data_IF_737083690826
#
_entry.id   IF_737083690826
#
_cell.length_a   1.000
_cell.length_b   1.000
_cell.length_c   1.000
_cell.angle_alpha   90.00
_cell.angle_beta   90.00
_cell.angle_gamma   90.00
#
_symmetry.space_group_name_H-M   'P 1'
#
loop_
_entity.id
_entity.type
_entity.pdbx_description
1 polymer ?
#
# COMPACT_ATOMS: atom_id res chain seq x y z
N UNK A 1 -33.09 53.28 -60.30
CA UNK A 1 -32.44 52.92 -61.71
C UNK A 1 -31.06 53.68 -60.92
N UNK A 2 -30.14 52.30 -61.27
CA UNK A 2 -29.99 50.63 -61.12
C UNK A 2 -29.24 49.71 -60.22
N UNK A 3 -29.13 48.65 -60.83
CA UNK A 3 -28.49 47.55 -60.29
C UNK A 3 -27.01 47.68 -59.66
N UNK A 4 -26.90 47.00 -58.92
CA UNK A 4 -25.65 46.06 -58.72
C UNK A 4 -25.65 44.92 -57.54
N UNK A 5 -24.79 43.74 -58.03
CA UNK A 5 -24.76 42.36 -57.88
C UNK A 5 -23.80 42.45 -56.60
N UNK A 6 -24.23 41.03 -55.24
CA UNK A 6 -22.71 40.06 -55.32
C UNK A 6 -23.19 39.38 -54.51
N UNK A 7 -23.02 38.11 -54.67
CA UNK A 7 -22.91 36.82 -54.25
C UNK A 7 -23.07 36.01 -52.52
N UNK A 8 -24.17 34.74 -52.96
CA UNK A 8 -24.12 34.29 -52.13
C UNK A 8 -23.38 33.11 -51.68
N UNK A 9 -22.06 32.67 -51.03
CA UNK A 9 -21.47 31.64 -50.72
C UNK A 9 -22.11 31.24 -49.81
N UNK A 10 -22.41 29.41 -49.60
CA UNK A 10 -23.25 28.94 -48.88
C UNK A 10 -21.62 28.20 -48.65
N UNK A 11 -21.56 28.23 -47.53
CA UNK A 11 -20.07 27.62 -46.39
C UNK A 11 -21.21 26.36 -46.05
N UNK A 12 -21.42 25.07 -46.40
CA UNK A 12 -21.58 23.39 -45.60
C UNK A 12 -20.41 23.46 -44.71
N UNK A 13 -20.76 23.77 -43.53
CA UNK A 13 -19.67 23.51 -42.44
C UNK A 13 -20.19 21.79 -42.63
N UNK A 14 -19.02 20.54 -42.85
CA UNK A 14 -19.21 19.56 -42.49
C UNK A 14 -18.41 19.37 -41.12
N UNK A 15 -19.50 19.11 -39.69
CA UNK A 15 -19.30 18.34 -38.45
C UNK A 15 -18.72 16.95 -38.42
N UNK A 16 -17.61 16.98 -38.36
CA UNK A 16 -16.51 15.45 -37.97
C UNK A 16 -16.52 15.30 -36.75
N UNK A 17 -17.75 15.01 -36.36
CA UNK A 17 -17.18 14.39 -34.77
C UNK A 17 -16.32 13.46 -34.77
N UNK A 18 -15.18 13.60 -33.81
CA UNK A 18 -14.12 12.53 -33.37
C UNK A 18 -14.74 10.99 -32.93
N UNK A 19 -15.55 9.93 -33.61
CA UNK A 19 -15.56 8.80 -33.05
C UNK A 19 -14.31 8.17 -32.16
N UNK A 20 -14.02 8.89 -30.91
CA UNK A 20 -13.33 8.18 -30.16
C UNK A 20 -14.07 6.13 -29.91
N UNK A 21 -13.25 5.38 -30.56
CA UNK A 21 -13.34 4.20 -30.27
C UNK A 21 -12.64 4.01 -29.19
N UNK A 22 -13.77 3.29 -28.11
CA UNK A 22 -13.81 3.31 -27.07
C UNK A 22 -13.22 1.81 -27.07
N UNK A 23 -12.05 1.54 -26.69
CA UNK A 23 -11.51 -0.25 -26.65
C UNK A 23 -11.86 -0.31 -25.49
N UNK A 24 -12.93 -1.41 -25.50
CA UNK A 24 -13.95 -2.29 -24.83
C UNK A 24 -13.20 -3.16 -24.57
N UNK A 25 -12.31 -3.41 -22.98
CA UNK A 25 -11.53 -3.64 -22.10
C UNK A 25 -11.87 -5.36 -21.96
N UNK A 26 -11.44 -6.69 -23.05
CA UNK A 26 -12.32 -7.55 -22.81
C UNK A 26 -12.83 -8.17 -21.26
N UNK A 27 -13.39 -8.71 -21.05
CA UNK A 27 -14.08 -8.68 -20.19
C UNK A 27 -13.29 -10.01 -19.50
N UNK A 28 -12.91 -9.96 -18.29
CA UNK A 28 -11.86 -10.55 -17.08
C UNK A 28 -12.70 -11.85 -17.23
N UNK A 29 -12.00 -13.25 -17.02
CA UNK A 29 -11.53 -14.66 -17.35
C UNK A 29 -12.51 -15.04 -15.98
N UNK A 30 -13.91 -15.82 -17.20
CA UNK A 30 -14.39 -16.19 -16.49
C UNK A 30 -14.34 -17.05 -14.95
N UNK A 31 -13.49 -17.69 -14.97
CA UNK A 31 -12.62 -18.31 -13.37
C UNK A 31 -11.75 -17.74 -12.98
N UNK A 32 -11.51 -16.21 -13.57
CA UNK A 32 -10.80 -15.70 -12.12
C UNK A 32 -11.47 -14.85 -10.72
N UNK A 33 -10.56 -15.33 -9.51
CA UNK A 33 -11.79 -14.95 -8.81
C UNK A 33 -10.73 -15.38 -7.57
N UNK A 34 -11.76 -15.11 -6.36
CA UNK A 34 -11.49 -15.72 -5.39
C UNK A 34 -12.22 -17.01 -4.98
N UNK A 35 -11.74 -18.02 -4.17
CA UNK A 35 -12.58 -19.44 -3.67
C UNK A 35 -11.74 -19.62 -2.58
N UNK A 36 -13.06 -20.34 -2.29
CA UNK A 36 -12.99 -21.15 -0.61
C UNK A 36 -12.97 -22.87 -0.67
N UNK A 37 -12.47 -23.06 -0.03
CA UNK A 37 -12.83 -24.85 0.10
C UNK A 37 -11.95 -25.58 0.53
N UNK A 38 -11.67 -26.93 -0.16
CA UNK A 38 -11.13 -28.22 0.37
C UNK A 38 -9.77 -28.50 -0.49
N UNK A 39 -8.35 -29.16 0.25
CA UNK A 39 -7.71 -30.01 -0.69
C UNK A 39 -7.74 -31.11 0.30
N UNK A 40 -8.42 -32.21 -0.05
CA UNK A 40 -9.00 -33.71 0.77
C UNK A 40 -9.60 -32.74 2.02
N UNK A 41 -8.76 -32.77 3.27
CA UNK A 41 -9.61 -32.27 4.06
C UNK A 41 -9.33 -31.21 4.90
N UNK A 42 -8.55 -30.23 3.98
CA UNK A 42 -7.47 -29.11 4.45
C UNK A 42 -8.35 -28.14 3.84
N UNK A 43 -8.71 -26.82 5.19
CA UNK A 43 -9.26 -25.88 4.03
C UNK A 43 -8.63 -24.96 3.44
N UNK A 44 -8.78 -24.39 2.34
CA UNK A 44 -7.63 -23.71 1.62
C UNK A 44 -8.41 -22.31 1.06
N UNK A 45 -8.00 -21.13 1.56
CA UNK A 45 -8.60 -20.21 0.26
C UNK A 45 -7.16 -19.93 -0.95
N UNK A 46 -8.16 -19.70 -2.03
CA UNK A 46 -7.22 -19.41 -3.53
C UNK A 46 -7.38 -18.11 -4.21
N UNK A 47 -6.75 -17.60 -4.77
CA UNK A 47 -7.04 -16.37 -5.61
C UNK A 47 -6.43 -16.82 -7.12
N UNK A 48 -7.66 -16.81 -7.97
CA UNK A 48 -7.51 -17.12 -9.54
C UNK A 48 -7.13 -15.95 -10.32
N UNK A 49 -6.07 -15.29 -10.55
CA UNK A 49 -5.73 -14.35 -11.80
C UNK A 49 -4.51 -14.41 -12.90
N UNK A 50 -5.07 -13.72 -13.95
CA UNK A 50 -3.81 -14.08 -15.08
C UNK A 50 -2.46 -13.81 -14.73
N UNK A 51 -2.27 -13.15 -13.50
CA UNK A 51 -0.63 -12.39 -13.44
C UNK A 51 -0.81 -12.78 -12.01
N UNK A 52 -1.24 -13.36 -11.37
CA UNK A 52 -1.22 -13.33 -9.42
C UNK A 52 -1.76 -14.71 -8.92
N UNK A 53 -2.08 -15.95 -9.41
CA UNK A 53 -2.46 -16.83 -8.97
C UNK A 53 -1.63 -17.96 -7.92
N UNK A 54 -2.45 -17.56 -6.78
CA UNK A 54 -2.04 -18.28 -5.59
C UNK A 54 -2.85 -18.91 -4.56
N UNK A 55 -2.58 -19.79 -3.41
CA UNK A 55 -3.31 -20.09 -2.56
C UNK A 55 -2.24 -20.36 -1.20
N UNK A 56 -3.24 -20.31 -0.07
CA UNK A 56 -2.86 -21.09 1.42
C UNK A 56 -4.02 -22.06 1.61
N UNK A 57 -3.23 -22.92 2.97
CA UNK A 57 -3.76 -23.53 3.61
C UNK A 57 -3.92 -22.77 4.92
N UNK A 58 -5.86 -22.55 4.98
CA UNK A 58 -6.03 -21.33 6.27
C UNK A 58 -5.38 -21.80 7.49
N UNK A 59 -5.04 -22.97 7.89
CA UNK A 59 -4.23 -22.99 9.31
C UNK A 59 -3.01 -22.71 9.10
N UNK A 60 -2.51 -22.87 8.01
CA UNK A 60 -0.70 -22.57 7.75
C UNK A 60 -0.32 -21.15 7.73
N UNK A 61 -1.44 -20.38 6.71
CA UNK A 61 -1.42 -19.10 6.29
C UNK A 61 0.14 -18.76 5.50
N UNK A 62 0.78 -19.80 5.07
CA UNK A 62 1.41 -19.58 4.20
C UNK A 62 1.08 -19.60 3.00
N UNK A 63 1.65 -18.57 1.66
CA UNK A 63 1.49 -18.86 0.48
C UNK A 63 2.18 -19.49 -0.49
N UNK A 64 1.55 -20.22 -1.63
CA UNK A 64 2.01 -21.30 -2.69
C UNK A 64 1.60 -20.22 -3.70
N UNK A 65 2.52 -20.53 -4.71
CA UNK A 65 2.35 -19.98 -6.22
C UNK A 65 1.40 -20.63 -6.72
N UNK A 66 0.46 -20.66 -7.75
CA UNK A 66 -0.04 -21.54 -8.86
C UNK A 66 0.24 -21.07 -10.60
N UNK A 67 1.25 -21.60 -11.05
CA UNK A 67 1.17 -21.59 -12.53
C UNK A 67 0.85 -22.07 -13.19
N UNK A 68 0.42 -21.94 -14.75
CA UNK A 68 0.19 -22.67 -15.80
C UNK A 68 0.49 -23.92 -15.93
N UNK A 69 0.57 -24.93 -16.34
CA UNK A 69 1.24 -26.61 -16.61
C UNK A 69 1.57 -26.43 -17.97
N UNK A 70 2.38 -25.38 -18.63
CA UNK A 70 2.97 -25.38 -20.17
C UNK A 70 4.26 -25.03 -19.23
N UNK A 71 5.29 -25.80 -19.58
CA UNK A 71 6.98 -24.97 -19.46
C UNK A 71 7.41 -23.79 -20.17
N UNK A 72 6.55 -24.07 -21.48
CA UNK A 72 6.72 -22.51 -22.82
C UNK A 72 5.89 -21.29 -23.05
N UNK A 73 5.26 -21.12 -22.00
CA UNK A 73 4.65 -20.55 -21.73
C UNK A 73 2.88 -20.12 -20.39
N UNK A 74 3.70 -20.30 -19.17
CA UNK A 74 2.81 -20.67 -18.25
C UNK A 74 1.70 -19.45 -17.92
N UNK A 75 1.78 -18.13 -18.42
CA UNK A 75 1.04 -16.95 -18.14
C UNK A 75 -0.18 -17.78 -19.52
N UNK A 76 -0.24 -17.82 -20.48
CA UNK A 76 -1.47 -18.10 -21.81
C UNK A 76 -1.70 -19.59 -21.13
N UNK A 77 -1.25 -20.49 -21.00
CA UNK A 77 -1.70 -21.31 -20.24
C UNK A 77 -2.49 -21.00 -19.20
N UNK A 78 -2.27 -20.44 -18.05
CA UNK A 78 -3.26 -20.08 -17.35
C UNK A 78 -4.49 -19.28 -17.81
N UNK A 79 -4.24 -18.37 -18.55
CA UNK A 79 -5.24 -17.54 -19.13
C UNK A 79 -6.07 -18.24 -19.76
N UNK A 80 -5.96 -18.80 -20.62
CA UNK A 80 -6.57 -20.22 -20.99
C UNK A 80 -7.56 -20.99 -20.20
N UNK A 81 -7.05 -21.32 -18.98
CA UNK A 81 -7.32 -22.54 -18.40
C UNK A 81 -8.76 -21.23 -17.37
N UNK A 82 -8.26 -20.33 -17.07
CA UNK A 82 -9.11 -19.56 -16.48
C UNK A 82 -10.08 -18.78 -17.31
N UNK A 83 -10.41 -18.97 -18.57
CA UNK A 83 -11.61 -18.93 -19.60
C UNK A 83 -12.52 -19.73 -19.81
N UNK A 84 -11.61 -21.53 -20.17
CA UNK A 84 -12.41 -22.40 -20.31
C UNK A 84 -12.86 -22.93 -19.12
N UNK A 85 -12.60 -22.89 -18.32
CA UNK A 85 -12.27 -23.34 -16.41
C UNK A 85 -11.54 -24.67 -16.30
N UNK A 86 -11.17 -25.21 -17.52
CA UNK A 86 -10.16 -26.15 -17.37
C UNK A 86 -8.69 -26.09 -16.89
N UNK A 87 -7.99 -26.05 -15.63
CA UNK A 87 -7.17 -25.68 -15.04
C UNK A 87 -5.98 -27.34 -14.77
N UNK A 88 -5.15 -26.71 -15.43
CA UNK A 88 -4.42 -27.14 -15.53
C UNK A 88 -2.54 -26.68 -14.45
N UNK A 89 -2.46 -26.80 -13.63
CA UNK A 89 -1.90 -25.55 -12.69
C UNK A 89 -0.50 -26.54 -11.88
N UNK A 90 0.07 -25.73 -11.41
CA UNK A 90 2.16 -26.44 -11.09
C UNK A 90 1.68 -25.37 -10.20
N UNK A 91 1.57 -26.02 -8.31
CA UNK A 91 2.13 -25.45 -7.26
C UNK A 91 3.63 -25.31 -7.23
N UNK A 92 4.07 -24.53 -6.87
CA UNK A 92 5.53 -23.91 -6.60
C UNK A 92 5.36 -23.53 -4.72
N UNK A 93 6.36 -23.33 -4.20
CA UNK A 93 6.80 -22.34 -3.37
C UNK A 93 7.25 -20.96 -3.77
N UNK A 94 6.81 -20.31 -2.48
CA UNK A 94 7.69 -18.64 -3.45
C UNK A 94 8.81 -18.76 -3.74
N UNK A 95 9.51 -18.34 -4.71
CA UNK A 95 10.87 -18.16 -5.73
C UNK A 95 11.93 -17.73 -4.60
N UNK A 96 12.91 -18.35 -4.28
CA UNK A 96 14.25 -17.97 -3.07
C UNK A 96 14.73 -17.60 -4.55
N UNK A 97 15.67 -16.17 -4.62
CA UNK A 97 16.48 -15.71 -5.27
C UNK A 97 17.96 -16.59 -5.14
N UNK A 98 18.32 -17.25 -6.71
CA UNK A 98 19.28 -17.92 -6.86
C UNK A 98 19.25 -20.11 -7.03
N UNK A 99 17.61 -19.63 -6.04
CA UNK A 99 17.38 -21.30 -5.82
C UNK A 99 15.89 -21.33 -6.97
N UNK A 100 16.09 -23.08 -8.18
CA UNK A 100 15.65 -23.23 -8.51
C UNK A 100 13.98 -23.50 -8.42
N UNK A 101 12.48 -22.93 -8.94
CA UNK A 101 11.45 -23.39 -8.77
C UNK A 101 11.10 -25.05 -8.71
N UNK A 102 10.86 -24.65 -7.22
CA UNK A 102 10.41 -26.37 -6.62
C UNK A 102 9.12 -26.57 -6.82
N UNK A 103 8.36 -27.58 -7.67
CA UNK A 103 7.26 -28.11 -7.83
C UNK A 103 6.85 -28.93 -7.25
N UNK A 104 5.70 -28.47 -6.15
CA UNK A 104 5.15 -28.98 -4.73
C UNK A 104 4.43 -30.09 -5.32
N UNK A 105 3.17 -29.75 -6.19
CA UNK A 105 2.49 -30.31 -6.62
C UNK A 105 1.02 -29.79 -7.87
N UNK A 106 0.53 -30.68 -8.49
CA UNK A 106 -0.10 -30.48 -9.39
C UNK A 106 -1.81 -30.42 -9.19
N UNK A 107 -2.35 -29.61 -9.82
CA UNK A 107 -3.88 -29.02 -9.62
C UNK A 107 -4.60 -29.64 -10.94
N UNK A 108 -5.61 -30.50 -10.61
CA UNK A 108 -6.09 -30.82 -12.30
C UNK A 108 -7.29 -30.31 -11.81
N UNK A 109 -8.10 -29.22 -12.54
CA UNK A 109 -9.37 -28.39 -12.14
C UNK A 109 -10.33 -28.38 -13.20
N UNK A 110 -11.42 -28.37 -13.04
CA UNK A 110 -12.62 -28.42 -14.27
C UNK A 110 -13.98 -27.80 -13.56
N UNK A 111 -15.17 -27.51 -14.61
CA UNK A 111 -16.20 -27.42 -13.88
C UNK A 111 -17.23 -27.90 -13.03
N UNK A 112 -17.40 -27.42 -11.89
CA UNK A 112 -18.46 -27.86 -10.96
C UNK A 112 -19.91 -27.21 -10.99
N UNK A 113 -20.42 -27.53 -9.80
CA UNK A 113 -21.69 -27.07 -10.10
C UNK A 113 -21.41 -25.43 -9.92
N UNK A 114 -22.80 -24.82 -10.45
CA UNK A 114 -22.69 -23.01 -10.45
C UNK A 114 -21.97 -22.67 -9.51
N UNK A 115 -20.88 -22.00 -9.56
CA UNK A 115 -19.53 -21.30 -8.80
C UNK A 115 -19.08 -22.11 -8.63
N UNK A 116 -18.92 -23.12 -9.06
CA UNK A 116 -17.76 -24.51 -8.33
C UNK A 116 -16.57 -24.94 -9.30
N UNK A 117 -15.27 -25.06 -8.40
CA UNK A 117 -14.24 -25.57 -9.40
C UNK A 117 -14.09 -27.03 -8.77
N UNK A 118 -14.30 -28.06 -9.08
CA UNK A 118 -13.61 -30.09 -8.44
C UNK A 118 -12.27 -30.00 -9.61
N UNK A 119 -11.70 -30.93 -8.78
CA UNK A 119 -10.64 -31.49 -9.41
C UNK A 119 -9.76 -32.26 -8.42
N UNK A 120 -8.50 -32.36 -8.81
CA UNK A 120 -7.96 -33.12 -8.18
C UNK A 120 -6.15 -32.42 -7.88
N UNK A 121 -5.63 -32.35 -7.02
CA UNK A 121 -4.18 -32.48 -6.36
C UNK A 121 -3.44 -33.39 -6.54
N UNK A 122 -2.22 -33.72 -6.95
CA UNK A 122 -1.29 -34.59 -6.73
C UNK A 122 0.25 -33.77 -6.71
N UNK A 123 0.82 -34.76 -5.66
CA UNK A 123 2.42 -34.64 -5.10
C UNK A 123 2.81 -34.45 -6.78
N UNK A 124 4.31 -33.71 -6.31
CA UNK A 124 5.14 -33.50 -7.21
C UNK A 124 5.85 -35.44 -8.07
N UNK A 125 5.37 -35.93 -7.36
CA UNK A 125 5.84 -37.79 -7.64
C UNK A 125 4.54 -37.75 -8.41
N UNK A 126 3.68 -37.47 -7.81
CA UNK A 126 1.95 -37.87 -8.60
C UNK A 126 1.41 -39.27 -7.49
N UNK A 127 2.16 -39.46 -6.82
CA UNK A 127 1.81 -40.74 -5.57
C UNK A 127 0.94 -40.44 -4.90
N UNK A 128 0.71 -39.20 -4.17
CA UNK A 128 -0.57 -39.03 -3.50
C UNK A 128 -1.45 -37.98 -4.12
N UNK A 129 -2.85 -38.27 -4.22
CA UNK A 129 -3.29 -37.91 -4.36
C UNK A 129 -4.89 -37.23 -3.59
N UNK A 130 -5.64 -36.07 -3.79
CA UNK A 130 -6.63 -35.45 -2.98
C UNK A 130 -7.33 -34.75 -3.89
N UNK A 131 -8.59 -35.15 -3.34
CA UNK A 131 -9.95 -34.12 -4.01
C UNK A 131 -9.67 -32.76 -3.75
N UNK A 132 -9.78 -31.93 -4.72
CA UNK A 132 -10.18 -30.45 -4.79
C UNK A 132 -11.86 -30.14 -4.84
N UNK A 133 -12.35 -29.20 -4.38
CA UNK A 133 -13.57 -28.96 -4.24
C UNK A 133 -13.55 -27.16 -3.75
N UNK A 134 -13.85 -26.55 -4.51
CA UNK A 134 -13.63 -24.93 -4.46
C UNK A 134 -15.48 -24.25 -4.67
N UNK A 135 -15.75 -23.46 -3.66
CA UNK A 135 -16.58 -22.68 -3.85
C UNK A 135 -16.08 -21.26 -4.37
N UNK A 136 -16.54 -20.31 -5.29
CA UNK A 136 -16.27 -19.05 -5.55
C UNK A 136 -16.93 -18.15 -4.85
N UNK A 137 -16.66 -16.97 -3.97
CA UNK A 137 -16.54 -16.01 -3.19
C UNK A 137 -17.30 -15.05 -3.89
N UNK A 138 -18.53 -14.51 -3.96
CA UNK A 138 -18.90 -13.37 -4.26
C UNK A 138 -18.91 -12.64 -3.26
N UNK A 139 -17.43 -11.19 -3.31
CA UNK A 139 -17.67 -10.08 -2.08
C UNK A 139 -18.88 -9.60 -2.53
N UNK A 140 -19.90 -8.86 -1.02
CA UNK A 140 -20.63 -7.92 -1.02
C UNK A 140 -19.72 -6.74 -0.93
N UNK A 141 -20.45 -5.84 -1.08
CA UNK A 141 -20.20 -3.86 -0.40
C UNK A 141 -18.61 -3.87 -1.07
N UNK A 142 -18.07 -2.75 -0.89
CA UNK A 142 -17.08 -2.48 -1.36
C UNK A 142 -15.95 -3.23 -2.25
N UNK A 143 -15.70 -4.17 -1.31
CA UNK A 143 -15.39 -5.54 -2.30
C UNK A 143 -15.85 -5.96 -3.37
N UNK A 144 -17.16 -6.13 -3.32
CA UNK A 144 -17.25 -6.43 -5.09
C UNK A 144 -17.20 -5.54 -6.09
N UNK A 145 -16.51 -4.38 -5.88
CA UNK A 145 -16.32 -3.24 -6.48
C UNK A 145 -14.68 -3.02 -7.03
N UNK A 146 -13.71 -4.09 -6.44
CA UNK A 146 -12.53 -4.23 -6.65
C UNK A 146 -12.25 -4.69 -8.41
N UNK A 147 -11.69 -4.11 -8.90
CA UNK A 147 -11.31 -4.21 -10.43
C UNK A 147 -10.39 -5.77 -10.45
N UNK A 148 -10.76 -6.68 -10.69
CA UNK A 148 -9.79 -8.23 -10.73
C UNK A 148 -8.99 -8.67 -11.85
N UNK A 149 -8.24 -7.20 -12.19
CA UNK A 149 -7.36 -7.55 -13.56
C UNK A 149 -5.73 -8.36 -12.93
N UNK A 150 -5.18 -7.92 -12.10
CA UNK A 150 -3.99 -8.11 -11.48
C UNK A 150 -3.27 -8.12 -10.38
N UNK A 151 -4.05 -8.26 -9.54
CA UNK A 151 -3.82 -8.48 -7.83
C UNK A 151 -5.04 -9.45 -7.41
N UNK A 152 -4.22 -9.98 -5.98
CA UNK A 152 -5.29 -10.91 -5.46
C UNK A 152 -6.16 -9.59 -4.18
N UNK A 153 -8.14 -10.08 -5.39
CA UNK A 153 -8.40 -8.81 -3.86
C UNK A 153 -8.44 -9.06 -2.97
N UNK A 154 -9.08 -7.90 -2.00
CA UNK A 154 -9.36 -8.33 -0.06
C UNK A 154 -9.63 -9.31 0.35
N UNK A 155 -10.70 -9.43 -0.31
CA UNK A 155 -11.52 -10.53 -0.13
C UNK A 155 -10.57 -12.10 0.44
N UNK A 156 -9.58 -12.62 -0.86
CA UNK A 156 -8.60 -13.69 -0.58
C UNK A 156 -8.16 -13.14 0.82
N UNK A 157 -7.73 -12.37 1.13
CA UNK A 157 -7.18 -12.10 2.41
C UNK A 157 -7.63 -11.82 3.75
N UNK A 158 -8.54 -11.80 3.68
CA UNK A 158 -9.26 -11.40 4.97
C UNK A 158 -9.41 -12.48 6.10
N UNK A 159 -9.34 -14.07 5.65
CA UNK A 159 -8.72 -15.24 6.67
C UNK A 159 -7.91 -14.87 7.27
N UNK A 160 -6.80 -13.87 6.65
CA UNK A 160 -5.61 -13.74 7.60
C UNK A 160 -5.86 -12.74 8.33
N UNK A 161 -6.40 -11.81 8.32
CA UNK A 161 -6.75 -10.30 8.88
C UNK A 161 -7.90 -11.17 9.81
N UNK A 162 -8.68 -11.66 9.57
CA UNK A 162 -9.53 -12.61 11.06
C UNK A 162 -8.97 -12.83 12.15
N UNK A 163 -7.76 -13.78 11.82
CA UNK A 163 -7.02 -14.66 12.29
C UNK A 163 -6.19 -14.17 13.19
N UNK A 164 -5.69 -12.41 13.24
CA UNK A 164 -4.75 -11.87 13.75
C UNK A 164 -5.56 -11.53 15.59
N UNK A 165 -4.65 -11.58 16.30
CA UNK A 165 -5.13 -11.37 17.67
C UNK A 165 -3.92 -10.58 18.25
N UNK A 166 -4.18 -9.76 19.33
CA UNK A 166 -2.90 -8.96 19.97
C UNK A 166 -3.21 -9.14 21.21
N UNK A 167 -2.05 -8.95 21.79
CA UNK A 167 -1.94 -9.13 23.39
C UNK A 167 -2.29 -7.42 23.67
N UNK A 168 -2.84 -7.16 24.62
CA UNK A 168 -2.17 -5.50 25.30
C UNK A 168 -1.11 -5.53 26.29
N UNK A 169 -0.64 -4.22 26.44
CA UNK A 169 0.58 -3.95 27.61
C UNK A 169 0.36 -2.17 28.09
N UNK A 170 0.48 -2.32 29.62
CA UNK A 170 0.62 -0.39 29.49
C UNK A 170 1.50 0.17 28.72
N UNK A 171 1.63 0.80 28.28
CA UNK A 171 2.98 2.25 27.64
C UNK A 171 2.51 3.61 28.16
N UNK A 172 3.70 4.30 27.81
CA UNK A 172 3.58 5.64 28.22
C UNK A 172 4.25 6.79 26.95
N UNK A 173 4.11 7.71 26.58
CA UNK A 173 4.73 8.61 26.12
C UNK A 173 4.80 9.65 26.32
N UNK A 174 5.40 10.68 26.40
CA UNK A 174 5.71 11.72 26.83
C UNK A 174 4.63 12.44 27.81
N UNK A 175 4.75 11.61 29.03
CA UNK A 175 3.52 11.06 29.88
C UNK A 175 2.32 10.91 30.01
N UNK A 176 1.98 10.74 28.59
CA UNK A 176 0.61 9.90 28.47
C UNK A 176 0.17 8.24 28.24
N UNK A 177 -0.69 8.23 29.15
CA UNK A 177 -0.69 7.04 29.52
C UNK A 177 -1.51 6.16 28.18
N UNK A 178 -1.14 5.19 27.70
CA UNK A 178 -1.82 4.13 26.61
C UNK A 178 -1.60 2.77 26.81
N UNK A 179 -2.20 1.68 25.55
CA UNK A 179 -1.97 0.26 25.63
C UNK A 179 -1.05 0.16 24.45
N UNK A 180 -0.43 -0.46 24.32
CA UNK A 180 1.04 -1.03 23.60
C UNK A 180 -0.35 -2.34 23.26
N UNK A 181 -1.05 -2.73 21.96
CA UNK A 181 -1.07 -3.73 21.47
C UNK A 181 -0.11 -4.58 20.28
N UNK A 182 -0.04 -6.04 21.07
CA UNK A 182 1.45 -6.43 20.06
C UNK A 182 0.79 -7.42 19.73
N UNK A 183 1.65 -8.23 17.88
CA UNK A 183 1.42 -9.36 17.71
C UNK A 183 3.17 -9.61 17.38
N UNK A 184 2.89 -11.08 17.20
CA UNK A 184 4.32 -11.66 16.95
C UNK A 184 5.32 -10.98 15.46
N UNK A 185 4.45 -9.90 15.27
CA UNK A 185 5.27 -9.18 13.49
C UNK A 185 4.81 -7.39 13.90
N UNK A 186 3.70 -6.97 14.74
CA UNK A 186 3.57 -5.86 14.59
C UNK A 186 3.45 -5.27 15.83
N UNK A 187 3.19 -4.08 16.34
CA UNK A 187 3.27 -3.25 17.69
C UNK A 187 2.09 -2.40 16.79
N UNK A 188 1.41 -1.13 17.67
CA UNK A 188 0.11 -0.43 17.96
C UNK A 188 0.11 -0.03 18.70
N UNK A 189 -0.08 1.45 18.92
CA UNK A 189 -0.91 2.30 19.85
C UNK A 189 -2.49 1.82 20.17
N UNK A 190 -3.05 2.04 21.14
CA UNK A 190 -4.18 2.57 21.68
C UNK A 190 -4.87 2.91 22.89
N UNK A 191 -5.77 4.24 22.57
CA UNK A 191 -5.48 5.34 22.96
C UNK A 191 -6.68 4.53 24.33
N UNK A 192 -6.75 5.64 25.28
CA UNK A 192 -7.63 5.31 26.52
C UNK A 192 -9.37 5.54 25.77
N UNK A 193 -10.02 4.85 26.23
CA UNK A 193 -11.64 4.45 25.26
C UNK A 193 -12.13 6.39 25.47
N UNK A 194 -11.99 6.12 27.27
CA UNK A 194 -12.33 7.90 27.37
C UNK A 194 -12.13 9.48 26.42
N UNK A 195 -10.63 9.01 26.06
CA UNK A 195 -10.54 9.80 25.08
C UNK A 195 -11.18 10.36 23.56
N UNK A 196 -12.03 11.52 23.07
CA UNK A 196 -12.24 11.68 22.26
C UNK A 196 -11.90 10.88 20.73
N UNK A 197 -10.55 11.34 20.85
CA UNK A 197 -9.85 10.69 19.29
C UNK A 197 -9.43 8.89 19.43
N UNK A 198 -10.36 8.55 20.29
CA UNK A 198 -9.99 6.64 20.60
C UNK A 198 -10.97 6.23 19.25
N UNK A 199 -12.21 6.62 19.64
CA UNK A 199 -13.23 6.85 18.49
C UNK A 199 -12.80 6.51 17.04
N UNK A 200 -11.91 7.08 16.57
CA UNK A 200 -11.55 7.20 15.46
C UNK A 200 -10.18 6.63 15.51
N UNK A 201 -8.96 6.66 16.17
CA UNK A 201 -7.74 5.89 16.38
C UNK A 201 -7.39 4.69 16.42
N UNK A 202 -8.45 4.35 17.47
CA UNK A 202 -8.22 2.74 18.05
C UNK A 202 -8.86 1.77 17.09
N UNK A 203 -9.79 1.99 16.00
CA UNK A 203 -10.43 0.71 14.86
C UNK A 203 -9.33 0.77 13.79
N UNK A 204 -8.67 2.45 13.40
CA UNK A 204 -7.50 2.60 12.49
C UNK A 204 -6.55 1.55 12.83
N UNK A 205 -5.71 1.66 14.00
CA UNK A 205 -4.59 1.31 14.71
C UNK A 205 -4.86 -0.76 14.60
N UNK A 206 -6.50 -1.07 15.22
CA UNK A 206 -6.38 -2.28 14.62
C UNK A 206 -6.44 -3.07 13.42
N UNK A 207 -7.22 -1.92 12.67
CA UNK A 207 -7.16 -2.37 10.99
C UNK A 207 -5.38 -2.41 10.49
N UNK A 208 -4.82 -1.20 11.19
CA UNK A 208 -3.45 -1.58 10.67
C UNK A 208 -2.91 -2.84 11.27
N UNK A 209 -2.80 -3.12 11.97
CA UNK A 209 -2.31 -4.13 12.77
C UNK A 209 -2.88 -5.68 11.76
N UNK A 210 -4.01 -5.55 11.33
CA UNK A 210 -4.58 -6.84 10.50
C UNK A 210 -3.82 -6.60 8.74
N UNK A 211 -3.81 -5.59 8.43
CA UNK A 211 -3.11 -5.32 7.32
C UNK A 211 -0.96 -5.70 7.32
N UNK A 212 -0.76 -5.77 8.44
CA UNK A 212 0.41 -6.39 8.79
C UNK A 212 0.43 -7.76 8.26
N UNK A 213 -0.62 -8.29 8.74
CA UNK A 213 -0.88 -9.68 8.60
C UNK A 213 -0.78 -9.96 6.74
N UNK A 214 -1.47 -8.77 6.25
CA UNK A 214 -0.83 -9.44 4.72
C UNK A 214 0.12 -8.94 4.39
N UNK A 215 0.46 -7.96 4.62
CA UNK A 215 1.97 -7.38 4.31
C UNK A 215 2.89 -8.53 4.48
N UNK A 216 3.29 -9.24 5.64
CA UNK A 216 3.72 -10.44 6.02
C UNK A 216 4.01 -11.19 4.95
N UNK A 217 2.32 -11.73 5.04
CA UNK A 217 2.30 -13.14 3.86
C UNK A 217 2.69 -12.35 2.25
N UNK A 218 2.05 -10.88 1.73
CA UNK A 218 2.81 -10.70 0.41
C UNK A 218 4.54 -10.66 0.34
N UNK A 219 5.22 -10.41 1.64
CA UNK A 219 6.44 -10.74 1.61
C UNK A 219 6.94 -12.06 1.47
N UNK A 220 6.72 -12.71 2.31
CA UNK A 220 6.99 -14.51 2.29
C UNK A 220 6.78 -14.80 0.66
N UNK A 221 5.37 -14.62 0.20
CA UNK A 221 5.01 -15.47 -0.91
C UNK A 221 6.25 -14.29 -2.29
N UNK A 222 6.63 -13.35 -2.43
CA UNK A 222 7.63 -12.80 -2.80
C UNK A 222 8.97 -13.63 -2.86
N UNK A 223 9.38 -14.03 -1.98
CA UNK A 223 10.68 -14.63 -2.11
C UNK A 223 11.45 -14.37 -0.66
N UNK A 224 10.43 -13.15 0.52
CA UNK A 224 10.96 -12.89 1.70
C UNK A 224 11.25 -14.03 2.52
N UNK A 225 11.44 -14.27 3.78
CA UNK A 225 11.37 -15.09 4.95
C UNK A 225 10.46 -14.49 6.02
N UNK A 226 10.24 -13.49 5.96
CA UNK A 226 9.36 -12.21 7.13
C UNK A 226 9.44 -12.67 8.40
N UNK A 227 11.26 -13.12 8.99
CA UNK A 227 10.93 -13.69 10.25
C UNK A 227 11.48 -12.66 10.36
N UNK A 228 12.46 -11.29 9.53
CA UNK A 228 12.58 -9.80 10.82
C UNK A 228 11.56 -9.11 10.07
N UNK A 229 10.27 -9.75 10.15
CA UNK A 229 9.22 -8.53 10.21
C UNK A 229 8.93 -7.84 11.23
N UNK A 230 9.56 -6.48 11.43
CA UNK A 230 9.03 -5.88 12.80
C UNK A 230 8.11 -4.28 12.72
N UNK A 231 6.80 -4.58 12.45
CA UNK A 231 6.53 -3.14 12.09
C UNK A 231 5.90 -2.41 13.11
N UNK A 232 5.74 -1.04 13.34
CA UNK A 232 5.18 -0.09 14.48
C UNK A 232 4.33 0.82 14.06
N UNK A 233 3.09 1.44 14.82
CA UNK A 233 2.65 2.17 14.96
C UNK A 233 2.42 2.96 15.84
N UNK A 234 3.07 3.72 15.94
CA UNK A 234 3.98 4.45 17.66
C UNK A 234 3.87 5.55 17.57
N UNK A 235 3.57 6.08 18.93
CA UNK A 235 3.77 7.47 19.21
C UNK A 235 5.55 8.04 18.72
N UNK A 236 5.01 9.48 18.49
CA UNK A 236 6.39 9.51 17.71
C UNK A 236 6.43 11.53 18.36
N UNK A 237 5.40 11.47 18.36
CA UNK A 237 4.94 12.95 19.23
C UNK A 237 3.64 13.29 20.15
N UNK A 238 3.37 13.83 21.15
CA UNK A 238 2.24 13.78 21.57
C UNK A 238 2.30 14.98 22.80
N UNK A 239 1.22 15.93 22.48
CA UNK A 239 1.00 16.77 23.58
C UNK A 239 -0.61 16.81 23.52
N UNK A 240 -1.61 17.62 24.40
CA UNK A 240 -3.01 17.98 24.46
C UNK A 240 -3.46 18.07 23.00
N UNK A 241 -3.49 18.20 22.38
CA UNK A 241 -3.77 18.90 20.59
C UNK A 241 -3.54 17.48 19.72
N UNK A 242 -2.48 17.41 19.67
CA UNK A 242 -1.58 16.26 18.64
C UNK A 242 -1.43 15.58 19.12
N UNK A 243 -1.48 14.19 18.48
CA UNK A 243 -0.65 12.67 18.33
C UNK A 243 -0.10 12.50 17.31
N UNK A 244 1.00 12.89 17.34
CA UNK A 244 1.60 12.30 16.00
C UNK A 244 2.23 10.80 15.94
N UNK A 245 1.98 10.05 15.36
CA UNK A 245 2.70 8.47 15.47
C UNK A 245 3.25 8.41 14.02
N UNK A 246 4.24 7.38 14.27
CA UNK A 246 5.02 6.78 13.16
C UNK A 246 4.84 5.72 13.07
N UNK A 247 4.57 5.22 11.46
CA UNK A 247 4.17 4.01 11.09
C UNK A 247 5.66 3.54 9.94
N UNK A 248 6.24 2.37 10.74
CA UNK A 248 7.57 2.19 10.40
C UNK A 248 7.84 0.58 10.51
N UNK A 249 8.36 0.26 9.09
CA UNK A 249 8.83 -1.41 8.92
C UNK A 249 10.50 -1.40 9.00
N UNK A 250 11.06 -1.90 9.73
CA UNK A 250 12.63 -2.17 9.76
C UNK A 250 12.87 -2.95 9.01
N UNK A 251 14.31 -2.87 8.27
CA UNK A 251 14.89 -3.13 6.96
C UNK A 251 14.48 -4.78 6.70
N UNK A 252 13.55 -5.33 5.83
CA UNK A 252 13.23 -6.25 5.45
C UNK A 252 14.00 -6.98 4.08
N UNK A 253 13.96 -8.23 3.68
CA UNK A 253 13.88 -8.84 2.76
C UNK A 253 12.96 -9.46 2.13
N UNK A 254 12.33 -8.90 0.98
CA UNK A 254 10.80 -9.26 0.10
C UNK A 254 10.97 -10.30 -1.29
N UNK A 255 12.35 -10.65 -1.63
CA UNK A 255 12.41 -11.14 -3.08
C UNK A 255 12.99 -10.06 -3.49
N UNK A 256 12.66 -8.75 -3.20
CA UNK A 256 13.39 -8.20 -4.80
C UNK A 256 14.70 -8.15 -5.17
N UNK A 257 15.04 -6.43 -5.32
CA UNK A 257 16.53 -6.88 -5.98
C UNK A 257 17.71 -5.93 -4.61
N UNK A 258 16.67 -5.54 -3.66
CA UNK A 258 17.00 -4.86 -2.36
C UNK A 258 16.34 -4.85 -1.28
N UNK A 259 16.77 -4.38 -0.10
CA UNK A 259 15.97 -4.41 1.22
C UNK A 259 14.91 -3.56 1.08
N UNK A 260 13.72 -3.64 1.90
CA UNK A 260 12.46 -2.96 2.37
C UNK A 260 12.50 -2.56 3.86
N UNK A 261 12.03 -1.22 3.44
CA UNK A 261 12.03 -0.36 5.11
C UNK A 261 11.07 0.48 4.43
N UNK A 262 10.04 1.10 5.53
CA UNK A 262 9.34 1.92 5.48
C UNK A 262 9.25 2.80 6.62
N UNK A 263 8.87 4.37 6.14
CA UNK A 263 8.76 5.02 7.44
C UNK A 263 7.59 6.24 7.09
N UNK A 264 6.30 6.59 7.84
CA UNK A 264 5.13 6.76 7.25
C UNK A 264 5.33 7.90 8.65
N UNK A 265 4.59 9.13 8.59
CA UNK A 265 4.46 10.02 9.79
C UNK A 265 2.94 10.77 9.47
N UNK A 266 2.11 10.25 10.33
CA UNK A 266 0.58 11.17 10.61
C UNK A 266 -0.10 11.79 11.69
N UNK A 267 -0.64 13.36 11.14
CA UNK A 267 -0.48 13.55 12.74
C UNK A 267 -2.19 13.49 12.73
N UNK A 268 -2.83 13.45 13.92
CA UNK A 268 -4.09 13.42 14.66
C UNK A 268 -4.82 14.60 15.29
N UNK A 269 -5.42 14.91 15.27
CA UNK A 269 -6.19 15.86 16.01
C UNK A 269 -7.12 15.17 17.46
N UNK A 270 -6.52 15.41 18.54
CA UNK A 270 -7.51 14.98 20.31
C UNK A 270 -8.57 15.00 20.15
N UNK A 271 -9.17 16.30 19.53
CA UNK A 271 -10.34 15.96 20.11
C UNK A 271 -11.49 15.56 19.15
N UNK A 272 -11.58 15.19 17.97
CA UNK A 272 -12.19 14.31 16.75
C UNK A 272 -11.40 12.98 16.33
N UNK A 273 -10.49 13.11 16.53
CA UNK A 273 -9.58 11.78 15.76
C UNK A 273 -9.71 11.78 14.69
N UNK A 274 -9.51 12.91 14.07
CA UNK A 274 -9.31 13.15 12.31
C UNK A 274 -7.74 13.22 12.46
N UNK A 275 -7.58 12.56 10.97
CA UNK A 275 -5.83 13.22 10.45
C UNK A 275 -6.09 14.76 9.41
N UNK A 276 -4.59 14.96 10.29
CA UNK A 276 -4.68 16.84 10.08
C UNK A 276 -4.30 16.27 8.71
N UNK A 277 -4.20 17.50 7.54
CA UNK A 277 -3.31 18.12 6.57
C UNK A 277 -2.65 18.93 6.89
N UNK A 278 -1.35 18.60 7.58
CA UNK A 278 -0.41 19.52 8.26
C UNK A 278 0.13 20.39 6.83
N UNK A 279 0.38 19.81 5.62
CA UNK A 279 0.50 20.77 4.67
C UNK A 279 -0.07 21.84 4.53
N UNK A 280 -1.68 21.56 4.75
CA UNK A 280 -2.54 23.12 4.64
C UNK A 280 -2.09 24.33 5.71
N UNK A 281 -0.91 24.22 6.88
CA UNK A 281 -0.61 24.63 7.58
C UNK A 281 0.49 25.93 6.66
N UNK A 282 0.62 25.31 5.43
CA UNK A 282 1.85 26.16 5.04
C UNK A 282 1.33 26.64 3.72
N UNK A 283 1.43 28.12 3.49
CA UNK A 283 1.27 28.90 2.61
C UNK A 283 1.60 27.94 1.29
N UNK A 284 1.03 27.68 0.22
CA UNK A 284 1.79 27.05 -1.26
C UNK A 284 1.79 25.58 -1.02
N UNK A 285 1.27 24.78 0.19
CA UNK A 285 1.20 23.50 0.39
C UNK A 285 2.30 22.60 0.37
N UNK A 286 2.52 21.78 -0.09
CA UNK A 286 3.63 20.98 -0.23
C UNK A 286 4.49 21.49 -1.80
N UNK A 287 4.16 21.94 -2.68
CA UNK A 287 4.66 22.68 -3.58
C UNK A 287 5.52 24.14 -2.94
N UNK A 288 5.57 24.64 -1.82
CA UNK A 288 6.26 25.08 -1.38
C UNK A 288 7.30 24.49 -0.97
N UNK A 289 7.73 23.35 -0.37
CA UNK A 289 8.59 22.66 -0.04
C UNK A 289 9.83 21.48 -1.30
N UNK A 290 9.39 21.52 -2.21
CA UNK A 290 9.08 21.05 -3.60
C UNK A 290 10.29 22.03 -4.51
N UNK A 291 11.30 21.50 -5.29
CA UNK A 291 11.86 22.10 -6.49
C UNK A 291 11.24 22.26 -8.11
N UNK A 292 10.78 23.36 -7.94
CA UNK A 292 10.13 23.88 -9.41
C UNK A 292 11.01 23.73 -10.53
N UNK A 293 10.41 23.01 -11.39
CA UNK A 293 12.07 23.35 -12.22
C UNK A 293 11.03 24.29 -13.59
N UNK A 294 12.12 25.28 -13.87
CA UNK A 294 11.82 26.23 -15.39
C UNK A 294 11.63 25.60 -16.68
N UNK A 295 11.53 26.56 -17.28
CA UNK A 295 11.93 26.41 -18.83
C UNK A 295 12.72 25.71 -19.41
N UNK A 296 13.64 26.20 -18.52
CA UNK A 296 15.26 25.69 -19.30
C UNK A 296 15.76 24.50 -18.69
N UNK A 297 14.86 23.84 -18.04
CA UNK A 297 14.86 22.58 -17.30
C UNK A 297 15.58 22.80 -16.04
N UNK A 298 16.24 24.50 -15.00
CA UNK A 298 16.85 24.66 -14.31
C UNK A 298 16.09 24.38 -13.06
N UNK A 299 16.71 23.85 -11.95
CA UNK A 299 15.96 23.65 -10.67
C UNK A 299 15.94 25.30 -10.39
N UNK A 300 14.82 25.35 -9.52
CA UNK A 300 14.45 26.81 -8.99
C UNK A 300 14.24 26.57 -7.60
N UNK A 301 14.60 26.63 -6.71
CA UNK A 301 14.20 26.66 -5.34
C UNK A 301 13.12 27.65 -4.77
N UNK A 302 12.01 27.50 -4.13
CA UNK A 302 11.18 28.44 -3.32
C UNK A 302 11.67 28.76 -1.89
N UNK A 303 11.46 29.99 -1.21
CA UNK A 303 12.14 29.92 -0.01
C UNK A 303 12.24 29.10 0.80
N UNK A 304 10.98 28.29 1.04
CA UNK A 304 11.03 27.82 2.44
C UNK A 304 11.80 26.72 1.49
N UNK A 305 12.01 25.82 0.22
CA UNK A 305 12.86 24.88 0.13
C UNK A 305 14.28 25.59 -0.06
N UNK A 306 14.64 26.38 -0.37
CA UNK A 306 16.02 27.00 0.44
C UNK A 306 16.53 27.10 1.85
N UNK A 307 15.61 27.26 2.75
CA UNK A 307 15.64 26.81 4.19
C UNK A 307 15.65 25.85 4.59
N UNK A 308 14.78 24.92 4.00
CA UNK A 308 14.79 23.68 4.19
C UNK A 308 16.56 23.19 3.85
N UNK A 309 16.72 23.14 3.09
CA UNK A 309 18.09 22.50 2.35
C UNK A 309 19.15 23.16 3.11
N UNK A 310 19.15 24.82 3.62
CA UNK A 310 19.84 25.47 4.41
C UNK A 310 20.06 24.26 5.82
N UNK A 311 18.99 24.07 6.60
CA UNK A 311 19.00 23.26 7.63
C UNK A 311 19.07 21.71 7.27
N UNK A 312 19.35 21.18 6.82
CA UNK A 312 19.23 20.28 6.13
C UNK A 312 20.51 19.46 7.17
N UNK A 313 21.10 18.37 8.13
CA UNK A 313 21.41 17.80 8.87
C UNK A 313 22.82 16.92 7.81
N UNK A 314 21.80 16.23 6.82
CA UNK A 314 22.72 15.77 6.06
C UNK A 314 23.41 16.50 4.81
N UNK A 315 24.37 17.39 4.86
CA UNK A 315 24.66 17.82 3.85
C UNK A 315 26.55 17.67 2.95
N UNK A 316 26.72 16.47 3.74
CA UNK A 316 28.13 16.26 3.63
C UNK A 316 27.90 14.72 2.77
N UNK A 317 29.14 14.82 1.46
CA UNK A 317 29.57 13.86 0.41
C UNK A 317 28.67 13.88 -0.41
N UNK A 318 28.11 12.23 -0.39
CA UNK A 318 26.83 12.22 -1.30
C UNK A 318 25.54 12.63 -0.88
N UNK A 319 25.48 12.91 0.67
CA UNK A 319 24.18 13.38 0.72
C UNK A 319 24.43 14.62 0.50
N UNK A 320 25.06 15.51 0.59
CA UNK A 320 25.18 16.70 0.58
C UNK A 320 24.95 17.00 -1.23
N UNK A 321 25.71 16.42 -2.19
CA UNK A 321 24.98 16.55 -3.74
C UNK A 321 23.86 15.86 -3.55
N UNK A 322 22.90 15.23 -3.55
CA UNK A 322 21.59 14.60 -3.73
C UNK A 322 20.78 15.72 -3.25
N UNK A 323 21.25 16.69 -2.40
CA UNK A 323 19.84 17.12 -1.43
C UNK A 323 18.72 17.73 -2.89
N UNK A 324 19.02 18.24 -3.70
CA UNK A 324 17.80 18.78 -4.53
C UNK A 324 17.01 17.70 -4.80
N UNK A 325 17.15 16.27 -4.99
CA UNK A 325 16.46 15.14 -5.15
C UNK A 325 15.51 14.87 -4.17
N UNK A 326 15.85 15.35 -2.84
CA UNK A 326 15.57 15.10 -1.26
C UNK A 326 13.66 15.46 -1.69
N UNK A 327 12.83 14.43 -1.41
CA UNK A 327 11.72 14.86 -1.24
C UNK A 327 11.33 14.86 0.34
N UNK A 328 10.17 15.57 0.43
CA UNK A 328 9.89 15.52 2.06
C UNK A 328 8.28 15.21 1.91
N UNK A 329 8.23 13.92 3.27
CA UNK A 329 6.88 13.58 3.57
C UNK A 329 5.81 15.16 4.62
N UNK A 330 5.10 14.20 5.14
CA UNK A 330 4.10 15.40 5.63
C UNK A 330 5.10 15.74 6.57
N UNK A 331 4.99 17.36 6.75
CA UNK A 331 5.71 18.23 7.87
C UNK A 331 4.61 17.26 9.69
N UNK A 332 5.18 17.48 10.94
CA UNK A 332 4.57 17.70 11.95
C UNK A 332 4.93 18.01 13.06
N UNK A 333 4.30 18.53 14.00
CA UNK A 333 4.33 19.74 14.97
C UNK A 333 5.17 18.72 15.93
N UNK A 334 6.21 20.07 16.31
CA UNK A 334 6.33 19.90 18.10
C UNK A 334 6.30 20.98 19.00
N UNK A 335 6.98 20.98 20.19
CA UNK A 335 7.35 21.78 20.96
C UNK A 335 8.14 23.28 20.62
N UNK A 336 9.53 22.52 19.61
CA UNK A 336 10.11 22.82 19.44
C UNK A 336 10.42 24.08 17.87
N UNK A 337 8.87 23.04 16.82
CA UNK A 337 8.98 23.60 15.51
C UNK A 337 8.12 22.55 15.10
N UNK A 338 8.40 23.05 13.34
CA UNK A 338 7.34 22.04 12.39
C UNK A 338 8.77 21.36 12.11
N UNK A 339 8.27 19.62 11.58
CA UNK A 339 9.46 19.17 11.72
C UNK A 339 8.47 18.48 10.06
N UNK A 340 10.16 18.26 9.55
CA UNK A 340 10.31 17.84 7.52
C UNK A 340 10.64 16.96 7.70
N UNK A 341 10.48 15.63 7.49
CA UNK A 341 10.97 14.05 7.12
C UNK A 341 11.54 14.32 5.63
N UNK A 342 13.05 14.46 5.25
CA UNK A 342 13.29 14.03 4.40
C UNK A 342 13.33 12.67 3.89
N UNK A 343 13.34 12.20 2.55
CA UNK A 343 12.98 11.08 1.64
C UNK A 343 13.76 11.02 0.62
N UNK A 344 14.09 10.08 0.38
CA UNK A 344 15.45 9.92 -0.53
C UNK A 344 15.00 8.63 -1.38
N UNK A 345 15.43 8.37 -2.91
CA UNK A 345 15.31 6.65 -3.23
C UNK A 345 16.04 5.73 -2.43
N UNK A 346 15.87 4.59 -3.12
CA UNK A 346 16.70 3.33 -2.13
C UNK A 346 18.08 3.45 -1.67
N UNK A 347 18.72 3.75 -2.69
CA UNK A 347 20.30 4.13 -2.87
C UNK A 347 20.96 5.16 -2.00
N UNK A 348 19.65 6.00 -1.28
CA UNK A 348 20.29 7.46 -0.91
C UNK A 348 19.32 7.25 0.52
N UNK A 349 18.83 6.55 1.01
CA UNK A 349 17.52 6.05 1.98
C UNK A 349 18.79 6.68 3.57
N UNK A 350 20.09 6.32 3.68
CA UNK A 350 20.94 6.57 4.27
C UNK A 350 21.23 8.00 4.67
N UNK A 351 20.57 8.81 3.54
CA UNK A 351 20.72 10.53 3.77
C UNK A 351 19.05 10.63 4.15
N UNK A 352 18.23 9.70 4.74
CA UNK A 352 16.71 10.48 5.26
C UNK A 352 17.51 11.09 6.44
N UNK A 353 16.70 11.87 6.93
CA UNK A 353 16.94 12.41 8.13
C UNK A 353 15.65 13.60 8.57
N UNK A 354 15.62 14.43 9.90
CA UNK A 354 14.35 15.42 10.08
C UNK A 354 15.43 17.12 10.12
N UNK A 355 14.41 17.45 9.19
CA UNK A 355 14.91 18.70 9.36
C UNK A 355 13.71 19.97 10.65
N UNK A 356 14.38 20.55 11.31
CA UNK A 356 13.54 21.61 12.37
C UNK A 356 13.28 22.14 11.80
N UNK A 357 12.57 22.99 11.56
CA UNK A 357 12.50 24.62 11.97
C UNK A 357 11.60 25.34 12.93
N UNK A 358 12.53 26.06 13.48
CA UNK A 358 11.15 26.79 14.57
C UNK A 358 10.16 27.28 13.81
N UNK A 359 9.35 27.65 15.25
CA UNK A 359 8.19 28.15 14.56
C UNK A 359 8.30 29.87 14.42
N UNK A 360 9.67 30.29 14.72
CA UNK A 360 9.54 31.47 14.41
C UNK A 360 9.90 31.73 12.56
N UNK A 361 11.60 30.84 12.25
CA UNK A 361 11.48 30.50 11.12
C UNK A 361 10.43 30.21 10.12
N UNK A 362 9.41 29.20 10.55
CA UNK A 362 8.57 29.21 10.21
C UNK A 362 7.22 30.00 9.52
N UNK A 363 6.77 31.29 10.87
CA UNK A 363 5.57 32.74 10.56
C UNK A 363 5.76 32.98 9.26
N UNK A 364 6.63 33.49 8.81
CA UNK A 364 6.43 33.70 7.38
C UNK A 364 5.81 32.63 6.49
N UNK A 365 5.92 31.69 6.55
CA UNK A 365 5.47 30.20 5.69
C UNK A 365 4.05 30.08 6.26
N UNK A 366 3.41 30.20 7.17
CA UNK A 366 2.29 29.85 7.83
C UNK A 366 1.03 30.47 7.62
N UNK A 367 0.43 29.31 6.99
CA UNK A 367 -1.50 30.23 6.68
C UNK A 367 -1.97 30.61 7.85
N UNK A 368 -3.12 31.12 8.08
CA UNK A 368 -3.69 30.89 9.82
C UNK A 368 -3.66 29.52 10.72
N UNK A 369 -4.30 28.81 9.69
CA UNK A 369 -4.56 27.34 10.63
C UNK A 369 -3.04 26.77 10.88
N UNK A 370 -1.89 27.46 9.69
CA UNK A 370 -0.88 27.29 10.71
C UNK A 370 0.24 27.71 11.70
N UNK A 371 -0.24 28.80 12.47
CA UNK A 371 -0.11 29.98 13.05
C UNK A 371 -0.70 28.97 14.35
N UNK A 372 -1.83 28.96 14.24
CA UNK A 372 -3.04 28.24 15.21
C UNK A 372 -2.59 27.47 15.91
N UNK A 373 -1.92 26.31 14.96
CA UNK A 373 -1.11 24.84 15.09
C UNK A 373 -0.08 24.86 16.12
N UNK A 374 0.98 26.21 15.56
CA UNK A 374 2.05 26.69 16.04
C UNK A 374 1.51 26.86 17.41
N UNK A 375 0.86 27.50 18.24
CA UNK A 375 0.76 28.41 19.11
C UNK A 375 -0.07 26.70 20.29
N UNK A 376 -0.54 25.80 19.47
CA UNK A 376 -1.25 24.30 20.25
C UNK A 376 0.04 23.92 20.14
N UNK A 377 1.18 23.89 19.36
CA UNK A 377 1.80 23.04 19.74
C UNK A 377 3.01 23.38 20.90
N UNK A 378 3.11 24.70 20.70
CA UNK A 378 4.10 24.92 21.66
C UNK A 378 3.61 24.74 23.31
N UNK A 379 1.80 24.49 23.79
CA UNK A 379 1.65 23.77 24.65
C UNK A 379 1.98 22.71 25.39
N UNK A 380 2.18 23.13 26.61
CA UNK A 380 2.94 21.53 27.53
C UNK A 380 1.75 19.99 27.52
#
# INVERSE_FOLDING_TARGET
MPFSVSSLLARLSLLIAPLAMAHAAEPPPAYAGVWSGTIGKSAVMVCLSSNTSQYYYRKMRKGLVLNGADATDPFKALEAGLRSGHLHLLEQKSPVPGQPDTVTGRWQMQPGAVGELVGTWSDSAGQKTWPIRLQRLNPSGPQAQEQWAEDCPSAYFQPLKDAVHWTTKPAAFAGKSYQMMSTPFADALQLPAEMPAARKINPMAQAWLKEQAVALYSCRINGGTGEDWSAALAPKGWNDKFLVLEDSLSEVFCGGAHGNASLGISTFDLDNGAKVNTWGWIKGGQKAAEVAVDKDYQPTLSRLRALLEKHNPRTDGVCGEAAPQMSIFDPYPTAKGLVFNTHFFHALRACNDEIILSWKQMAPFLTPAGQAAAQQAVRP
#
